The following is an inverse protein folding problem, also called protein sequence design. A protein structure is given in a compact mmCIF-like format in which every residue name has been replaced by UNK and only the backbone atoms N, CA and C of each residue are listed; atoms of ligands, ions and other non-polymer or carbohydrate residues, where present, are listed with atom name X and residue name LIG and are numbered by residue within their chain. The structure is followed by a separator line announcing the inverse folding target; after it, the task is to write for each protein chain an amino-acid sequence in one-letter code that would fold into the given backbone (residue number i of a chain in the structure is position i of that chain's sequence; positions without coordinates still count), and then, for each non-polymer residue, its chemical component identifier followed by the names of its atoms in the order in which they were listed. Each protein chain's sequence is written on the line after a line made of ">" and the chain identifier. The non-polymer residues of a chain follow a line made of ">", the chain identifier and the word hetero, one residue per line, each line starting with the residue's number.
data_IF_082742826048
#
_entry.id   IF_082742826048
#
_cell.length_a   1.000
_cell.length_b   1.000
_cell.length_c   1.000
_cell.angle_alpha   90.00
_cell.angle_beta   90.00
_cell.angle_gamma   90.00
#
_symmetry.space_group_name_H-M   'P 1'
#
loop_
_entity.id
_entity.type
_entity.pdbx_description
1 polymer ?
#
# COMPACT_ATOMS: atom_id res chain seq x y z
N UNK A 1 14.98 -1.26 -9.45
CA UNK A 1 13.93 -0.13 -9.30
C UNK A 1 12.62 -0.81 -9.31
N UNK A 2 12.18 -0.65 -8.19
CA UNK A 2 10.54 -0.70 -7.30
C UNK A 2 9.86 -0.65 -7.98
N UNK A 3 9.58 -2.18 -8.57
CA UNK A 3 8.30 -2.23 -9.49
C UNK A 3 7.03 -1.81 -8.54
N UNK A 4 6.14 -0.77 -9.31
CA UNK A 4 4.79 0.08 -8.52
C UNK A 4 3.62 -0.89 -8.58
N UNK A 5 3.83 -1.57 -9.57
CA UNK A 5 3.01 -2.76 -9.99
C UNK A 5 2.80 -3.86 -8.52
N UNK A 6 4.07 -4.42 -9.07
CA UNK A 6 4.00 -5.56 -7.96
C UNK A 6 4.47 -5.30 -6.04
N UNK A 7 5.02 -3.84 -5.97
CA UNK A 7 4.58 -3.26 -4.83
C UNK A 7 2.93 -2.80 -4.23
N UNK A 8 2.51 -2.47 -5.31
CA UNK A 8 1.18 -2.58 -4.79
C UNK A 8 0.18 -3.97 -4.50
N UNK A 9 0.11 -4.66 -5.76
CA UNK A 9 -0.39 -6.26 -5.53
C UNK A 9 0.52 -6.68 -4.27
N UNK A 10 1.68 -6.82 -3.78
CA UNK A 10 2.05 -7.17 -2.74
C UNK A 10 1.34 -6.77 -1.41
N UNK A 11 1.11 -5.57 -1.48
CA UNK A 11 0.33 -4.81 -0.39
C UNK A 11 -0.58 -5.13 -0.20
N UNK A 12 -1.59 -5.45 -1.11
CA UNK A 12 -3.09 -5.59 -0.93
C UNK A 12 -3.12 -6.96 -0.80
N UNK A 13 -1.60 -8.47 -1.22
CA UNK A 13 -1.72 -9.57 -0.56
C UNK A 13 -1.85 -9.26 0.83
N UNK A 14 -0.44 -9.20 1.16
CA UNK A 14 -0.59 -9.15 2.47
C UNK A 14 -1.13 -8.52 3.72
N UNK A 15 -2.41 -7.45 2.87
CA UNK A 15 -3.60 -6.95 3.87
C UNK A 15 -4.89 -7.66 3.92
N UNK A 16 -5.13 -8.76 2.26
CA UNK A 16 -5.53 -9.92 2.98
C UNK A 16 -5.66 -10.92 3.42
N UNK A 17 -4.41 -11.20 4.04
CA UNK A 17 -3.15 -12.11 4.99
C UNK A 17 -3.75 -11.92 6.34
N UNK A 18 -4.18 -10.28 6.76
CA UNK A 18 -4.58 -10.29 8.02
C UNK A 18 -3.43 -8.93 8.14
N UNK A 19 -2.33 -8.99 8.11
CA UNK A 19 -1.18 -8.33 7.87
C UNK A 19 -0.95 -6.61 7.59
N UNK A 20 -2.23 -6.18 8.34
CA UNK A 20 -2.42 -4.40 7.75
C UNK A 20 -1.39 -3.14 8.43
N UNK A 21 -0.72 -3.49 9.15
CA UNK A 21 0.45 -2.96 9.70
C UNK A 21 1.53 -2.77 8.80
N UNK A 22 1.87 -4.47 7.98
CA UNK A 22 3.05 -4.36 6.95
C UNK A 22 2.72 -3.83 5.57
N UNK A 23 1.36 -4.32 5.70
CA UNK A 23 0.55 -3.32 4.19
C UNK A 23 0.35 -1.76 4.05
N UNK A 24 0.34 -1.37 5.23
CA UNK A 24 0.56 -0.02 5.65
C UNK A 24 2.06 0.59 5.06
N UNK A 25 3.14 0.35 5.60
CA UNK A 25 4.54 0.19 4.98
C UNK A 25 5.21 0.04 4.12
N UNK A 26 4.24 -0.63 3.34
CA UNK A 26 3.99 -0.82 1.73
C UNK A 26 3.76 0.14 0.64
N UNK A 27 2.51 0.48 1.41
CA UNK A 27 1.95 1.92 0.37
C UNK A 27 2.62 3.15 0.63
N UNK A 28 3.19 3.52 1.67
CA UNK A 28 3.71 4.61 2.28
C UNK A 28 5.21 4.65 1.78
N UNK A 29 5.52 3.60 1.77
CA UNK A 29 7.16 3.14 0.63
C UNK A 29 7.09 3.69 -1.05
N UNK A 30 5.74 3.03 -1.49
CA UNK A 30 5.56 3.22 -2.37
C UNK A 30 4.67 4.94 -3.08
N UNK A 31 4.49 5.56 -1.87
CA UNK A 31 3.73 6.77 -2.40
C UNK A 31 5.20 7.95 -2.12
N UNK A 32 5.94 7.13 -1.36
CA UNK A 32 7.44 8.08 -1.23
C UNK A 32 7.84 7.88 -2.59
N UNK A 33 7.76 6.98 -3.42
CA UNK A 33 8.43 6.92 -4.71
C UNK A 33 7.65 7.72 -5.67
N UNK A 34 6.32 6.99 -5.40
CA UNK A 34 5.66 8.40 -6.78
C UNK A 34 3.91 8.90 -5.74
N UNK A 35 4.48 9.84 -5.13
CA UNK A 35 3.51 11.07 -4.43
C UNK A 35 2.02 10.82 -4.95
N UNK A 36 2.20 10.35 -6.51
CA UNK A 36 0.66 11.03 -6.96
C UNK A 36 0.43 10.27 -7.35
N UNK A 37 0.43 8.79 -7.15
CA UNK A 37 -0.42 7.14 -7.52
C UNK A 37 -1.63 6.92 -6.66
N UNK A 38 -2.64 7.69 -7.12
CA UNK A 38 -4.10 8.05 -6.72
C UNK A 38 -4.78 6.53 -6.39
N UNK A 39 -4.07 5.19 -6.50
CA UNK A 39 -5.00 3.83 -5.90
C UNK A 39 -3.94 3.79 -4.87
N UNK A 40 -2.72 4.17 -4.27
CA UNK A 40 -2.08 3.98 -3.25
C UNK A 40 -2.52 4.48 -2.25
N UNK A 41 -2.79 5.63 -2.47
CA UNK A 41 -3.44 6.92 -1.36
C UNK A 41 -4.99 6.50 -1.56
N UNK A 42 -5.55 5.99 -2.12
CA UNK A 42 -7.17 5.84 -1.48
C UNK A 42 -7.13 4.05 -0.71
N UNK A 43 -6.02 3.54 -1.15
CA UNK A 43 -5.97 2.21 -0.26
C UNK A 43 -5.58 2.37 1.02
N UNK A 44 -4.50 2.92 1.06
CA UNK A 44 -4.09 3.49 2.56
C UNK A 44 -4.69 4.28 3.14
N UNK A 45 -6.11 5.32 2.95
CA UNK A 45 -6.85 5.83 3.51
C UNK A 45 -7.82 5.15 3.60
N UNK A 46 -8.62 4.00 3.20
CA UNK A 46 -9.52 2.84 3.73
C UNK A 46 -8.70 2.11 4.71
N UNK A 47 -7.62 1.99 4.75
CA UNK A 47 -6.76 1.18 5.69
C UNK A 47 -6.63 1.47 6.93
N UNK A 48 -6.40 2.81 6.94
CA UNK A 48 -6.62 3.89 8.04
C UNK A 48 -8.06 3.30 9.06
N UNK A 49 -8.90 3.31 8.39
CA UNK A 49 -10.12 3.09 9.29
C UNK A 49 -10.27 1.51 9.71
N UNK A 50 -9.80 0.84 9.30
CA UNK A 50 -9.61 -1.03 9.56
C UNK A 50 -8.48 -1.20 10.64
N UNK A 51 -7.76 -0.56 10.69
CA UNK A 51 -6.52 -0.36 11.94
C UNK A 51 -6.53 0.38 13.08
#
# INVERSE_FOLDING_TARGET
>A
MLDIEKTLLLARTILKLGYAKEAKSLYENLLSIQPNHNLAKQELKQLKYII
#
